data_IF_976567191112
#
_entry.id   IF_976567191112
#
_cell.length_a   1.000
_cell.length_b   1.000
_cell.length_c   1.000
_cell.angle_alpha   90.00
_cell.angle_beta   90.00
_cell.angle_gamma   90.00
#
_symmetry.space_group_name_H-M   'P 1'
#
loop_
_entity.id
_entity.type
_entity.pdbx_description
1 polymer ?
#
# COMPACT_ATOMS: atom_id res chain seq x y z
N UNK A 1 -27.17 -6.63 -6.29
CA UNK A 1 -27.65 -8.10 -6.84
C UNK A 1 -27.01 -8.25 -8.54
N UNK A 2 -26.16 -8.79 -8.14
CA UNK A 2 -25.73 -9.16 -9.84
C UNK A 2 -25.02 -10.54 -9.70
N UNK A 3 -24.77 -11.29 -11.02
CA UNK A 3 -25.13 -12.65 -11.19
C UNK A 3 -23.91 -13.44 -11.82
N UNK A 4 -23.36 -13.80 -11.16
CA UNK A 4 -21.70 -14.70 -11.52
C UNK A 4 -21.75 -15.31 -12.84
N UNK A 5 -21.55 -14.63 -14.04
CA UNK A 5 -21.06 -15.81 -15.19
C UNK A 5 -19.57 -15.84 -15.76
N UNK A 6 -19.39 -17.04 -15.45
CA UNK A 6 -17.74 -17.71 -15.87
C UNK A 6 -18.19 -18.61 -17.34
N UNK A 7 -17.78 -18.58 -18.21
CA UNK A 7 -17.09 -19.21 -19.48
C UNK A 7 -16.66 -18.88 -20.91
N UNK A 8 -15.27 -19.15 -20.73
CA UNK A 8 -14.27 -19.38 -21.70
C UNK A 8 -14.49 -18.83 -23.04
N UNK A 9 -13.64 -18.57 -24.43
CA UNK A 9 -12.72 -18.91 -25.42
C UNK A 9 -12.69 -17.87 -26.22
N UNK A 10 -11.91 -17.12 -27.10
CA UNK A 10 -11.07 -16.59 -28.27
C UNK A 10 -11.89 -16.07 -28.73
N UNK A 11 -10.76 -14.45 -29.12
CA UNK A 11 -10.22 -13.96 -30.51
C UNK A 11 -10.81 -12.56 -30.95
N UNK A 12 -9.44 -11.32 -30.69
CA UNK A 12 -9.68 -10.53 -30.93
C UNK A 12 -10.51 -9.64 -32.07
N UNK A 13 -10.75 -8.19 -31.97
CA UNK A 13 -10.44 -7.39 -32.79
C UNK A 13 -9.85 -6.14 -31.94
N UNK A 14 -8.84 -5.49 -32.83
CA UNK A 14 -8.12 -4.48 -31.63
C UNK A 14 -8.75 -3.21 -32.73
N UNK A 15 -9.13 -2.00 -31.50
CA UNK A 15 -9.15 -0.96 -32.53
C UNK A 15 -7.94 -0.42 -31.89
N UNK A 16 -7.10 -0.14 -32.51
CA UNK A 16 -5.87 1.13 -31.78
C UNK A 16 -6.02 2.74 -32.18
N UNK A 17 -5.89 3.07 -31.22
CA UNK A 17 -5.53 4.58 -30.87
C UNK A 17 -4.38 4.82 -30.42
N UNK A 18 -3.67 5.14 -31.65
CA UNK A 18 -1.72 5.57 -31.53
C UNK A 18 -1.90 6.80 -30.80
N UNK A 19 -1.47 7.24 -29.30
CA UNK A 19 -0.92 7.93 -28.67
C UNK A 19 0.80 8.32 -28.80
N UNK A 20 1.20 8.96 -29.40
CA UNK A 20 2.70 9.15 -29.67
C UNK A 20 4.07 8.72 -28.06
N UNK A 21 4.06 7.55 -27.87
CA UNK A 21 5.33 7.19 -27.49
C UNK A 21 6.19 8.16 -26.61
N UNK A 22 6.54 7.20 -25.04
CA UNK A 22 7.09 7.48 -24.08
C UNK A 22 7.12 5.98 -23.66
N UNK A 23 6.81 5.27 -24.01
CA UNK A 23 6.64 3.70 -23.79
C UNK A 23 7.56 3.16 -23.21
N UNK A 24 7.89 2.93 -22.02
CA UNK A 24 8.84 2.73 -20.69
C UNK A 24 7.24 1.36 -20.76
N UNK A 25 7.63 0.30 -21.65
CA UNK A 25 6.89 -0.83 -21.17
C UNK A 25 7.32 -1.69 -20.01
N UNK A 26 7.39 -1.35 -19.11
CA UNK A 26 7.21 -1.99 -17.46
C UNK A 26 6.69 -3.25 -17.58
N UNK A 27 7.54 -4.31 -17.82
CA UNK A 27 6.24 -5.61 -17.79
C UNK A 27 6.51 -6.15 -16.31
N UNK A 28 5.58 -5.82 -15.76
CA UNK A 28 5.30 -6.42 -14.04
C UNK A 28 5.02 -7.89 -14.34
N UNK A 29 6.05 -8.45 -13.29
CA UNK A 29 6.26 -9.57 -13.18
C UNK A 29 6.35 -9.55 -11.26
N UNK A 30 5.59 -9.21 -10.90
CA UNK A 30 5.04 -9.00 -9.01
C UNK A 30 4.00 -8.50 -8.93
N UNK A 31 3.09 -8.30 -7.59
CA UNK A 31 1.67 -9.54 -8.06
C UNK A 31 0.60 -8.50 -7.89
N UNK A 32 -0.71 -8.90 -8.59
CA UNK A 32 -1.97 -8.14 -8.73
C UNK A 32 -2.34 -6.76 -8.71
N UNK A 33 -1.49 -6.29 -8.13
CA UNK A 33 -1.61 -5.09 -7.41
C UNK A 33 -1.11 -3.65 -7.97
N UNK A 34 -0.18 -4.16 -8.47
CA UNK A 34 1.34 -3.10 -8.79
C UNK A 34 1.37 -2.11 -7.78
N UNK A 35 1.05 -2.20 -6.67
CA UNK A 35 1.75 -1.38 -5.56
C UNK A 35 2.95 -2.04 -4.71
N UNK A 36 3.68 -1.21 -3.95
CA UNK A 36 4.81 -1.18 -3.63
C UNK A 36 4.82 -0.42 -2.39
N UNK A 37 5.25 -0.79 -1.40
CA UNK A 37 5.56 0.13 -0.43
C UNK A 37 7.24 -0.19 -0.06
N UNK A 38 7.91 1.14 0.18
CA UNK A 38 9.45 1.38 0.65
C UNK A 38 9.48 2.54 1.03
N UNK A 39 11.10 2.31 1.67
CA UNK A 39 11.58 3.45 2.02
C UNK A 39 12.80 3.46 1.67
N UNK A 40 13.61 4.37 1.78
CA UNK A 40 14.91 5.08 0.91
C UNK A 40 15.31 5.73 2.02
N UNK A 41 17.32 5.02 1.99
CA UNK A 41 18.13 5.23 3.05
C UNK A 41 18.56 7.10 2.96
N UNK A 42 18.50 7.65 2.12
CA UNK A 42 18.04 9.43 1.68
C UNK A 42 17.04 10.04 1.53
N UNK A 43 17.11 11.34 1.62
CA UNK A 43 15.78 11.99 1.20
C UNK A 43 15.72 12.09 -0.38
N UNK A 44 14.96 11.75 -1.04
CA UNK A 44 14.38 11.15 -2.65
C UNK A 44 13.42 12.13 -3.36
N UNK A 45 13.50 11.82 -4.51
CA UNK A 45 12.02 12.82 -5.07
C UNK A 45 11.49 11.48 -6.03
N UNK A 46 10.51 11.35 -6.32
CA UNK A 46 9.68 10.41 -6.49
C UNK A 46 8.40 10.79 -6.87
N UNK A 47 8.14 11.00 -8.40
CA UNK A 47 7.13 11.34 -9.13
C UNK A 47 7.24 12.77 -9.15
N UNK A 48 8.18 13.29 -8.67
CA UNK A 48 8.41 14.86 -8.54
C UNK A 48 8.06 15.47 -7.35
N UNK A 49 7.86 14.73 -5.94
CA UNK A 49 7.32 14.93 -5.22
C UNK A 49 9.01 14.73 -4.40
N UNK A 50 8.77 15.35 -3.00
CA UNK A 50 10.24 15.23 -2.23
C UNK A 50 9.46 14.42 -0.91
N UNK A 51 10.09 13.59 -0.67
CA UNK A 51 10.30 12.51 0.58
C UNK A 51 11.58 12.90 0.95
N UNK A 52 11.55 13.13 2.53
CA UNK A 52 12.47 13.11 3.44
C UNK A 52 12.57 11.22 3.86
N UNK A 53 13.73 11.39 4.45
CA UNK A 53 14.61 9.78 4.52
C UNK A 53 14.30 9.36 6.02
N UNK A 54 13.48 9.92 6.60
CA UNK A 54 12.64 9.22 7.80
C UNK A 54 11.07 9.13 7.53
N UNK A 55 10.76 9.04 5.92
CA UNK A 55 9.57 8.46 5.44
C UNK A 55 9.07 7.60 5.01
N UNK A 56 8.04 6.54 5.26
CA UNK A 56 7.94 5.36 4.69
C UNK A 56 7.01 5.87 3.45
N UNK A 57 7.05 4.90 2.03
CA UNK A 57 6.47 5.43 0.97
C UNK A 57 5.76 4.28 0.40
N UNK A 58 4.48 4.88 0.63
CA UNK A 58 3.62 3.70 -0.38
C UNK A 58 3.91 4.36 -1.86
N UNK A 59 3.76 3.42 -2.69
CA UNK A 59 3.65 3.45 -4.05
C UNK A 59 2.72 2.20 -5.28
N UNK A 60 1.86 3.14 -5.72
CA UNK A 60 0.98 2.32 -6.49
C UNK A 60 0.81 2.56 -8.09
N UNK A 61 0.21 2.32 -8.78
CA UNK A 61 0.40 2.52 -10.47
C UNK A 61 -0.52 3.85 -10.68
N UNK A 62 -0.98 4.64 -9.35
CA UNK A 62 -1.52 5.96 -9.76
C UNK A 62 -1.47 6.48 -8.76
N UNK A 63 -0.11 6.24 -7.52
CA UNK A 63 -0.05 7.86 -6.54
C UNK A 63 0.97 7.01 -6.18
N UNK A 64 1.18 7.93 -4.91
CA UNK A 64 2.57 7.69 -3.82
C UNK A 64 2.16 8.43 -2.61
N UNK A 65 2.02 7.91 -1.35
CA UNK A 65 2.01 8.40 -0.36
C UNK A 65 2.51 8.07 0.69
N UNK A 66 2.96 8.97 1.79
CA UNK A 66 3.59 8.49 3.29
C UNK A 66 2.79 7.87 4.03
N UNK A 67 3.42 7.02 4.80
CA UNK A 67 2.99 5.86 5.84
C UNK A 67 3.36 6.35 6.69
N UNK A 68 4.74 6.63 6.97
CA UNK A 68 5.64 6.41 8.46
C UNK A 68 5.74 8.43 7.91
N UNK A 69 5.41 8.97 9.06
CA UNK A 69 6.07 9.92 9.43
C UNK A 69 6.38 10.46 10.24
N UNK A 70 7.88 10.77 10.97
CA UNK A 70 8.12 10.38 12.08
C UNK A 70 8.16 11.89 12.80
N UNK A 71 8.63 12.90 11.56
CA UNK A 71 8.67 14.31 12.25
C UNK A 71 7.72 14.65 13.01
N UNK A 72 6.99 14.09 14.06
CA UNK A 72 5.96 14.68 15.02
C UNK A 72 7.06 14.18 16.08
N UNK A 73 7.84 13.13 16.08
CA UNK A 73 9.06 13.67 17.19
C UNK A 73 10.61 13.82 17.13
N UNK A 74 10.58 14.43 18.36
CA UNK A 74 12.08 15.33 18.64
C UNK A 74 13.37 14.52 18.21
N UNK A 75 13.47 13.23 18.06
CA UNK A 75 14.33 13.09 17.42
C UNK A 75 14.64 12.03 15.86
N UNK A 76 13.56 12.55 15.42
CA UNK A 76 13.27 12.58 13.62
C UNK A 76 14.53 12.62 12.92
N UNK A 77 14.76 14.13 13.00
CA UNK A 77 15.89 14.57 12.72
C UNK A 77 17.53 14.32 12.49
N UNK A 78 17.04 13.08 13.21
CA UNK A 78 19.01 12.36 13.91
C UNK A 78 18.73 11.06 13.80
N UNK A 79 18.06 9.87 12.98
CA UNK A 79 17.50 8.72 12.72
C UNK A 79 17.36 8.72 11.34
N UNK A 80 18.45 7.84 10.44
CA UNK A 80 17.26 7.17 9.28
C UNK A 80 16.52 5.71 10.02
N UNK A 81 15.40 5.03 8.43
CA UNK A 81 15.00 4.24 8.93
C UNK A 81 15.82 3.22 8.11
N UNK A 82 15.91 2.17 8.82
CA UNK A 82 16.91 1.26 8.06
C UNK A 82 16.36 -0.11 7.11
N UNK A 83 15.09 -0.79 7.77
CA UNK A 83 14.39 -1.93 7.91
C UNK A 83 12.80 -1.46 8.32
N UNK A 84 12.26 -1.77 7.33
CA UNK A 84 10.70 -1.41 7.35
C UNK A 84 10.26 -2.88 7.28
N UNK A 85 8.76 -2.90 7.58
CA UNK A 85 7.93 -4.68 7.54
C UNK A 85 6.26 -3.19 8.12
N UNK A 86 5.81 -3.83 7.53
CA UNK A 86 4.12 -3.36 7.49
C UNK A 86 3.44 -5.08 7.91
N UNK A 87 2.66 -4.78 9.52
CA UNK A 87 2.06 -6.34 10.54
C UNK A 87 1.02 -5.35 11.27
N UNK A 88 -0.37 -5.95 10.13
CA UNK A 88 -1.64 -6.03 10.37
C UNK A 88 -2.01 -4.15 10.27
N UNK A 89 -1.75 -3.56 11.36
CA UNK A 89 -2.37 -2.29 12.15
C UNK A 89 -1.16 -1.39 12.36
N UNK A 90 -0.12 -1.75 11.88
CA UNK A 90 1.16 -1.21 12.54
C UNK A 90 2.36 -1.25 11.45
N UNK A 91 3.62 -0.50 11.51
CA UNK A 91 4.64 0.08 10.51
C UNK A 91 5.63 -0.48 11.58
N UNK A 92 6.49 -1.33 11.65
CA UNK A 92 7.51 -1.95 12.51
C UNK A 92 8.77 -1.52 11.62
N UNK A 93 9.85 -0.76 12.29
CA UNK A 93 11.02 -0.74 11.80
C UNK A 93 11.60 -0.45 12.44
N UNK A 94 13.58 -0.45 12.19
CA UNK A 94 14.77 -0.40 12.66
C UNK A 94 15.08 1.04 12.24
N UNK A 95 16.46 1.91 13.02
CA UNK A 95 17.23 2.73 13.16
C UNK A 95 18.75 2.65 13.13
N UNK A 96 18.77 3.44 12.00
CA UNK A 96 20.66 3.38 12.32
C UNK A 96 21.04 4.14 13.50
N UNK A 97 21.03 4.74 14.18
CA UNK A 97 21.53 4.94 15.35
C UNK A 97 20.63 4.94 16.45
N UNK A 98 20.71 4.68 18.30
CA UNK A 98 20.45 4.31 19.10
C UNK A 98 19.87 5.80 19.83
N UNK A 99 18.61 5.63 20.15
CA UNK A 99 18.13 6.94 20.58
C UNK A 99 16.80 6.73 21.75
N UNK A 100 16.19 7.77 22.37
CA UNK A 100 15.58 8.05 23.75
C UNK A 100 14.59 8.22 23.26
N UNK A 101 12.84 7.70 23.84
CA UNK A 101 11.68 8.59 23.78
C UNK A 101 11.09 8.13 24.88
N UNK A 102 10.95 9.21 25.69
CA UNK A 102 10.76 9.42 26.97
C UNK A 102 11.74 8.73 28.08
N UNK A 103 11.34 7.49 28.83
CA UNK A 103 12.10 6.83 29.20
C UNK A 103 12.81 5.31 28.84
N UNK A 104 12.36 4.92 27.52
CA UNK A 104 12.48 3.99 26.63
C UNK A 104 13.64 4.54 25.90
N UNK A 105 14.97 3.51 26.18
CA UNK A 105 15.98 3.41 25.22
C UNK A 105 16.08 2.66 23.85
N UNK A 106 15.92 2.94 22.41
CA UNK A 106 15.63 2.15 21.70
C UNK A 106 17.42 1.72 20.97
N UNK A 107 17.44 0.87 20.21
CA UNK A 107 19.15 0.35 20.18
C UNK A 107 18.96 0.16 18.46
N UNK A 108 19.88 0.31 17.60
CA UNK A 108 19.69 0.16 16.09
C UNK A 108 19.39 -1.32 15.83
N UNK A 109 20.08 -1.96 16.74
CA UNK A 109 19.62 -3.62 16.52
C UNK A 109 17.96 -4.12 16.82
N UNK A 110 17.14 -3.06 17.41
CA UNK A 110 16.12 -3.21 17.88
C UNK A 110 14.62 -2.97 16.63
N UNK A 111 13.97 -3.69 16.49
CA UNK A 111 12.54 -3.06 16.04
C UNK A 111 11.44 -2.92 16.58
N UNK A 112 10.70 -1.72 16.17
CA UNK A 112 10.25 -0.93 17.22
C UNK A 112 8.34 -1.33 16.04
N UNK A 113 7.49 -1.06 16.82
CA UNK A 113 6.04 -1.07 16.08
C UNK A 113 5.64 0.24 16.70
N UNK A 114 5.22 1.28 15.61
CA UNK A 114 4.59 2.53 15.38
C UNK A 114 2.66 1.82 15.16
N UNK A 115 2.22 2.65 16.02
CA UNK A 115 0.86 2.30 15.69
C UNK A 115 0.06 3.89 15.18
N UNK A 116 -0.09 3.78 14.04
CA UNK A 116 0.32 5.32 13.26
C UNK A 116 -1.20 5.79 13.47
N UNK A 117 -2.49 5.00 13.95
CA UNK A 117 -3.81 5.87 14.47
C UNK A 117 -3.69 6.49 15.67
N UNK A 118 -3.00 6.11 16.74
CA UNK A 118 -2.57 6.33 18.11
C UNK A 118 -1.56 7.40 17.99
N UNK A 119 -0.36 7.41 17.43
CA UNK A 119 1.25 7.43 17.33
C UNK A 119 2.00 7.30 17.96
N UNK A 120 1.73 5.98 18.43
CA UNK A 120 2.89 5.55 19.82
C UNK A 120 3.78 4.36 19.21
N UNK A 121 4.46 4.52 19.87
CA UNK A 121 6.20 3.67 19.32
C UNK A 121 5.65 2.38 20.64
N UNK A 122 5.91 1.67 20.28
CA UNK A 122 6.13 -0.08 21.24
C UNK A 122 7.25 -0.68 20.74
N UNK A 123 8.21 -1.65 21.94
CA UNK A 123 9.52 -2.45 21.48
C UNK A 123 8.19 -3.67 20.62
N UNK A 124 8.58 -3.85 19.38
CA UNK A 124 8.71 -4.96 18.31
C UNK A 124 9.40 -6.73 18.79
N UNK A 125 11.14 -6.00 18.82
CA UNK A 125 11.71 -6.80 18.43
C UNK A 125 13.08 -6.58 19.44
N UNK A 126 13.40 -7.01 20.49
CA UNK A 126 14.55 -6.30 21.27
C UNK A 126 15.66 -7.03 20.87
N UNK A 127 16.84 -6.90 20.26
CA UNK A 127 17.81 -7.82 19.80
C UNK A 127 19.06 -7.54 20.66
N UNK A 128 18.87 -6.76 21.59
CA UNK A 128 20.00 -7.09 22.97
C UNK A 128 19.22 -8.41 23.12
N UNK A 129 18.33 -7.64 24.27
CA UNK A 129 17.50 -9.16 24.44
C UNK A 129 18.03 -10.54 23.65
N UNK A 130 18.01 -10.85 22.71
CA UNK A 130 17.60 -11.38 21.68
C UNK A 130 19.15 -12.28 21.46
N UNK A 131 19.99 -11.20 21.81
CA UNK A 131 21.81 -11.45 22.00
C UNK A 131 22.40 -11.42 20.65
N UNK A 132 21.71 -10.35 20.04
CA UNK A 132 22.12 -9.61 18.80
C UNK A 132 23.59 -8.72 19.61
N UNK A 133 24.37 -8.51 18.62
CA UNK A 133 25.57 -7.99 18.93
C UNK A 133 25.14 -6.30 18.97
N UNK A 134 26.03 -5.30 19.92
CA UNK A 134 25.83 -3.77 20.13
C UNK A 134 25.86 -3.40 18.55
N UNK A 135 27.12 -3.68 17.98
CA UNK A 135 27.36 -3.24 16.90
C UNK A 135 26.40 -3.78 15.47
N UNK A 136 25.69 -4.49 15.72
CA UNK A 136 24.80 -5.23 14.67
C UNK A 136 23.45 -3.95 14.00
N UNK A 137 23.36 -3.82 13.29
CA UNK A 137 22.29 -3.21 12.61
C UNK A 137 21.22 -4.17 11.99
N UNK A 138 20.12 -4.08 11.78
CA UNK A 138 18.86 -4.66 10.92
C UNK A 138 18.74 -3.85 9.64
N UNK A 139 19.55 -3.94 8.43
CA UNK A 139 19.54 -3.27 7.75
C UNK A 139 18.44 -4.05 6.35
N UNK A 140 17.25 -5.22 6.68
CA UNK A 140 16.18 -5.22 5.72
C UNK A 140 15.50 -6.23 7.34
N UNK A 141 13.96 -6.22 7.40
CA UNK A 141 13.33 -7.04 7.97
C UNK A 141 11.93 -7.69 6.66
N UNK A 142 11.64 -8.51 7.02
CA UNK A 142 10.17 -8.99 6.57
C UNK A 142 9.25 -9.28 7.18
N UNK A 143 8.33 -9.47 7.82
CA UNK A 143 6.99 -10.22 8.54
C UNK A 143 6.95 -11.39 7.98
N UNK A 144 6.41 -12.50 8.48
CA UNK A 144 5.94 -13.65 7.99
C UNK A 144 4.78 -14.25 8.38
N UNK A 145 4.46 -14.49 10.16
CA UNK A 145 3.20 -14.56 10.72
C UNK A 145 3.85 -14.54 12.39
N UNK A 146 2.77 -13.79 13.18
CA UNK A 146 2.71 -13.43 14.31
C UNK A 146 3.83 -12.92 14.75
N UNK A 147 4.94 -13.79 15.78
CA UNK A 147 6.57 -13.25 16.40
C UNK A 147 7.57 -13.51 15.07
N UNK A 148 7.30 -14.40 14.12
CA UNK A 148 8.13 -14.81 13.43
C UNK A 148 8.02 -13.85 11.61
N UNK A 149 9.76 -13.37 11.76
CA UNK A 149 10.36 -12.42 10.86
C UNK A 149 11.41 -13.11 10.39
N UNK A 150 11.87 -12.74 9.16
CA UNK A 150 12.97 -12.94 8.24
C UNK A 150 13.72 -11.11 8.76
N UNK A 151 15.40 -11.29 8.77
CA UNK A 151 16.03 -10.06 8.80
C UNK A 151 17.46 -10.12 8.12
N UNK A 152 18.17 -9.32 7.78
CA UNK A 152 19.82 -9.34 7.68
C UNK A 152 20.41 -8.13 8.23
N UNK A 153 21.67 -7.99 8.60
CA UNK A 153 22.57 -7.16 9.32
C UNK A 153 23.63 -6.48 8.71
N UNK A 154 23.71 -5.43 9.09
CA UNK A 154 24.88 -4.52 8.48
C UNK A 154 25.99 -4.93 8.60
N UNK A 155 26.45 -6.17 9.45
CA UNK A 155 27.76 -6.60 9.96
C UNK A 155 27.83 -8.10 10.13
N UNK A 156 28.45 -8.71 9.32
CA UNK A 156 28.72 -10.35 9.89
C UNK A 156 29.26 -10.48 11.30
N UNK A 157 28.51 -11.39 11.93
CA UNK A 157 28.31 -11.45 13.40
C UNK A 157 28.15 -12.93 14.00
N UNK A 158 28.41 -13.06 15.14
CA UNK A 158 28.71 -14.72 15.46
C UNK A 158 26.55 -14.84 16.51
N UNK A 159 25.87 -15.75 15.79
CA UNK A 159 24.23 -15.47 16.23
C UNK A 159 24.14 -16.66 17.87
N UNK A 160 23.73 -16.30 18.60
CA UNK A 160 23.28 -17.41 19.66
C UNK A 160 22.73 -18.32 19.46
N UNK A 161 22.90 -19.84 18.57
CA UNK A 161 22.69 -21.27 18.68
C UNK A 161 22.96 -21.48 16.67
N UNK A 162 23.19 -20.54 16.28
CA UNK A 162 23.70 -20.83 15.07
C UNK A 162 24.97 -20.67 14.62
N UNK A 163 25.83 -19.39 15.71
CA UNK A 163 27.53 -19.68 15.18
C UNK A 163 27.62 -18.20 14.15
N UNK A 164 28.25 -18.34 13.08
CA UNK A 164 28.56 -17.34 12.31
C UNK A 164 27.60 -17.06 11.31
N UNK A 165 27.65 -15.74 10.63
CA UNK A 165 26.78 -15.43 10.07
C UNK A 165 27.07 -14.42 9.02
N UNK A 166 27.37 -13.95 7.99
CA UNK A 166 27.36 -12.83 6.85
C UNK A 166 26.49 -12.07 6.84
N UNK A 167 26.71 -10.83 6.50
CA UNK A 167 25.81 -9.49 5.90
C UNK A 167 24.78 -10.00 5.14
N UNK A 168 25.04 -10.60 4.40
CA UNK A 168 24.00 -10.70 3.18
C UNK A 168 23.02 -12.30 3.59
N UNK A 169 23.44 -13.04 4.65
CA UNK A 169 22.48 -14.04 5.10
C UNK A 169 20.96 -13.85 5.56
N UNK A 170 20.35 -14.16 5.14
CA UNK A 170 19.00 -14.05 5.47
C UNK A 170 18.70 -15.17 6.67
N UNK A 171 18.36 -14.18 7.51
CA UNK A 171 18.51 -15.12 9.31
C UNK A 171 16.68 -15.01 9.39
N UNK A 172 16.25 -15.84 9.58
CA UNK A 172 14.83 -16.11 10.28
C UNK A 172 15.05 -15.94 12.46
N UNK A 173 13.82 -15.24 12.54
CA UNK A 173 13.39 -15.21 14.26
C UNK A 173 12.59 -15.77 14.53
N UNK A 174 11.89 -16.17 15.25
CA UNK A 174 10.83 -17.44 15.73
C UNK A 174 10.34 -16.82 16.67
N UNK A 175 10.58 -15.51 17.86
CA UNK A 175 10.08 -15.75 18.88
C UNK A 175 10.98 -16.12 19.96
N UNK A 176 11.91 -16.55 19.80
CA UNK A 176 12.81 -17.24 20.63
C UNK A 176 13.96 -17.74 20.32
N UNK A 177 14.71 -17.97 18.96
CA UNK A 177 15.80 -18.64 18.67
C UNK A 177 16.26 -17.99 17.26
N UNK A 178 17.05 -17.95 16.85
CA UNK A 178 17.92 -17.70 15.18
C UNK A 178 17.85 -18.68 14.49
N UNK A 179 17.58 -18.83 13.01
CA UNK A 179 18.07 -19.70 12.41
C UNK A 179 18.64 -19.35 11.13
N UNK A 180 19.32 -19.49 10.61
CA UNK A 180 20.18 -19.05 9.15
C UNK A 180 19.70 -19.51 8.28
N UNK A 181 18.41 -18.96 7.30
CA UNK A 181 17.41 -19.19 6.71
C UNK A 181 18.07 -19.54 4.64
N UNK A 182 18.98 -18.58 4.44
CA UNK A 182 19.49 -18.55 3.51
C UNK A 182 21.07 -17.82 3.67
N UNK A 183 21.98 -18.43 2.87
CA UNK A 183 23.21 -18.38 3.03
C UNK A 183 23.16 -17.17 1.89
N UNK A 184 23.47 -16.17 1.66
CA UNK A 184 23.60 -15.26 1.11
C UNK A 184 24.40 -15.65 -0.17
N UNK A 185 25.43 -15.96 -0.10
CA UNK A 185 26.47 -16.46 -1.05
C UNK A 185 26.08 -17.88 -1.52
N UNK A 186 25.85 -18.88 -0.85
CA UNK A 186 25.41 -20.27 -1.66
C UNK A 186 24.60 -20.16 -1.83
N UNK A 187 23.46 -19.94 -1.26
CA UNK A 187 21.91 -20.34 -1.59
C UNK A 187 21.46 -19.05 -2.52
N UNK A 188 21.59 -17.79 -2.13
CA UNK A 188 20.74 -16.85 -3.30
C UNK A 188 22.06 -15.70 -4.44
N UNK A 189 23.62 -16.43 -3.64
CA UNK A 189 24.14 -16.23 -5.18
C UNK A 189 24.62 -14.62 -5.17
N UNK A 190 24.50 -13.78 -3.60
CA UNK A 190 24.71 -12.50 -3.61
C UNK A 190 26.52 -12.77 -3.36
N UNK A 191 27.31 -11.52 -4.06
CA UNK A 191 28.79 -11.70 -3.41
C UNK A 191 28.86 -10.97 -2.18
N UNK A 192 29.86 -11.34 -1.34
CA UNK A 192 30.29 -11.11 -0.20
C UNK A 192 30.55 -9.79 0.14
N UNK A 193 30.25 -8.96 -0.88
CA UNK A 193 30.29 -7.04 -0.38
C UNK A 193 29.51 -6.40 -0.58
N UNK A 194 27.84 -7.00 -1.16
CA UNK A 194 26.72 -6.82 -1.43
C UNK A 194 25.49 -7.15 0.06
N UNK A 195 25.36 -6.07 0.97
CA UNK A 195 24.48 -6.45 2.11
C UNK A 195 22.44 -6.18 1.21
N UNK A 196 22.25 -6.61 2.15
CA UNK A 196 20.61 -6.70 2.08
C UNK A 196 19.86 -5.48 2.59
N UNK A 197 19.63 -4.41 1.58
CA UNK A 197 19.02 -3.47 2.52
C UNK A 197 17.04 -3.36 2.44
N UNK A 198 16.73 -4.08 1.41
CA UNK A 198 15.37 -4.15 1.63
C UNK A 198 14.93 -6.58 1.76
N UNK A 199 13.68 -6.38 1.90
CA UNK A 199 13.22 -8.10 2.00
C UNK A 199 11.96 -7.59 2.36
N UNK A 200 11.49 -8.73 1.23
CA UNK A 200 10.05 -9.19 1.49
C UNK A 200 9.41 -10.14 1.45
N UNK A 201 8.83 -11.34 2.12
CA UNK A 201 8.08 -12.32 1.74
C UNK A 201 6.61 -12.55 1.42
N UNK A 202 6.99 -12.90 -0.35
CA UNK A 202 5.36 -13.18 -0.43
C UNK A 202 4.56 -13.95 0.08
N UNK A 203 3.21 -14.13 -0.22
CA UNK A 203 1.76 -15.21 -0.04
C UNK A 203 2.53 -16.79 -0.74
N UNK A 204 3.28 -16.69 -1.90
CA UNK A 204 3.89 -17.91 -2.10
C UNK A 204 5.15 -17.99 -2.27
N UNK A 205 5.70 -17.72 -1.30
CA UNK A 205 6.81 -18.47 -0.67
C UNK A 205 7.98 -17.47 -1.67
N UNK A 206 8.13 -16.62 -2.27
CA UNK A 206 9.02 -15.80 -3.13
C UNK A 206 9.70 -14.64 -2.29
N UNK A 207 10.71 -15.03 -1.71
CA UNK A 207 11.65 -13.81 -1.12
C UNK A 207 12.25 -12.79 -2.28
N UNK A 208 12.10 -11.63 -1.93
CA UNK A 208 12.05 -10.25 -2.77
C UNK A 208 13.00 -9.19 -1.90
N UNK A 209 14.16 -8.84 -2.22
CA UNK A 209 15.48 -7.97 -1.48
C UNK A 209 15.65 -7.13 -2.56
N UNK A 210 16.55 -6.23 -2.03
CA UNK A 210 17.42 -5.51 -2.86
C UNK A 210 18.60 -5.10 -2.26
N UNK A 211 20.02 -4.42 -2.84
CA UNK A 211 21.32 -4.63 -2.02
C UNK A 211 21.81 -3.71 -2.13
N UNK A 212 22.75 -2.95 -1.11
CA UNK A 212 23.21 -1.69 -1.09
C UNK A 212 24.12 -1.33 -1.92
N UNK A 213 24.53 -2.30 -2.73
CA UNK A 213 25.00 -1.94 -4.18
C UNK A 213 24.86 -2.40 -5.70
N UNK A 214 25.05 -1.94 -6.80
CA UNK A 214 25.38 -2.94 -7.37
C UNK A 214 26.18 -4.00 -7.39
N UNK A 215 25.11 -5.52 -8.12
CA UNK A 215 24.88 -6.67 -8.02
C UNK A 215 25.40 -7.29 -9.52
N UNK A 216 25.76 -8.76 -9.21
CA UNK A 216 25.74 -9.28 -10.32
C UNK A 216 25.60 -10.58 -9.94
N UNK A 217 24.18 -11.05 -9.76
CA UNK A 217 23.50 -12.62 -9.61
C UNK A 217 23.37 -13.39 -10.52
N UNK A 218 24.09 -14.43 -10.93
CA UNK A 218 23.65 -15.25 -12.03
C UNK A 218 24.55 -14.89 -13.14
N UNK A 219 23.39 -14.57 -14.10
CA UNK A 219 23.39 -14.15 -15.27
C UNK A 219 23.29 -12.40 -15.07
N UNK A 220 22.27 -12.37 -14.42
CA UNK A 220 21.27 -10.63 -14.43
C UNK A 220 22.75 -9.64 -13.63
N UNK A 221 22.58 -9.10 -14.09
CA UNK A 221 23.03 -7.44 -13.16
C UNK A 221 21.83 -6.35 -13.19
N UNK A 222 22.20 -6.23 -11.80
CA UNK A 222 20.94 -4.91 -10.70
C UNK A 222 22.11 -3.89 -10.59
N UNK A 223 21.34 -2.44 -10.56
CA UNK A 223 22.05 -1.40 -9.91
C UNK A 223 21.04 -1.57 -8.12
N UNK A 224 22.10 -1.24 -7.51
CA UNK A 224 21.55 -0.80 -5.87
C UNK A 224 19.92 -0.61 -5.40
N UNK A 225 19.55 -0.24 -6.28
CA UNK A 225 17.96 0.09 -6.59
C UNK A 225 17.18 -0.84 -6.98
N UNK A 226 17.94 -1.85 -7.39
CA UNK A 226 16.57 -2.99 -8.23
C UNK A 226 16.22 -3.94 -7.34
N UNK A 227 15.36 -4.75 -7.60
CA UNK A 227 14.79 -5.97 -7.02
C UNK A 227 14.92 -7.04 -7.19
N UNK A 228 15.58 -8.02 -6.58
CA UNK A 228 15.55 -9.01 -6.62
C UNK A 228 14.49 -10.38 -6.52
N UNK A 229 14.22 -11.50 -7.26
CA UNK A 229 13.54 -12.57 -6.69
C UNK A 229 14.62 -13.60 -6.48
N UNK A 230 14.13 -14.49 -5.42
CA UNK A 230 14.09 -15.63 -4.92
C UNK A 230 13.36 -16.45 -4.95
N UNK A 231 12.89 -17.83 -5.38
CA UNK A 231 11.93 -18.41 -5.39
C UNK A 231 12.61 -20.06 -4.55
N UNK A 232 12.39 -20.07 -3.42
CA UNK A 232 12.65 -21.32 -2.80
C UNK A 232 12.26 -22.56 -3.45
N UNK A 233 12.36 -24.09 -3.68
CA UNK A 233 14.00 -24.40 -2.69
C UNK A 233 15.17 -24.34 -3.51
N UNK A 234 15.13 -23.73 -4.83
CA UNK A 234 16.13 -23.72 -5.88
C UNK A 234 15.52 -22.95 -6.85
N UNK A 235 16.69 -21.83 -7.63
CA UNK A 235 17.22 -21.62 -8.23
C UNK A 235 17.65 -19.88 -8.66
N UNK A 236 18.53 -20.05 -9.17
CA UNK A 236 19.27 -18.50 -9.03
C UNK A 236 18.24 -17.45 -9.06
N UNK A 237 18.69 -16.48 -8.20
CA UNK A 237 17.77 -14.93 -7.72
C UNK A 237 17.85 -14.62 -9.35
N UNK A 238 16.95 -14.06 -9.96
CA UNK A 238 16.39 -13.34 -10.50
C UNK A 238 15.95 -11.52 -10.80
N UNK A 239 16.59 -10.87 -11.59
CA UNK A 239 16.39 -9.60 -11.37
C UNK A 239 14.74 -9.64 -11.71
N UNK A 240 14.10 -9.15 -10.33
CA UNK A 240 12.46 -9.34 -10.55
C UNK A 240 11.76 -7.70 -10.74
N UNK A 241 12.30 -6.48 -10.49
CA UNK A 241 11.69 -5.69 -11.48
C UNK A 241 13.21 -4.21 -11.04
N UNK A 242 13.22 -3.44 -12.13
CA UNK A 242 14.79 -2.43 -12.21
C UNK A 242 13.70 -0.88 -11.77
N UNK A 243 14.12 -0.16 -10.72
CA UNK A 243 13.23 0.66 -9.75
C UNK A 243 13.83 2.36 -10.41
N UNK A 244 14.52 2.38 -11.77
CA UNK A 244 14.99 3.12 -12.10
C UNK A 244 13.88 4.57 -12.39
N UNK A 245 13.05 4.75 -11.42
CA UNK A 245 12.13 5.51 -11.19
C UNK A 245 12.54 6.38 -9.71
N UNK A 246 12.93 5.68 -9.18
CA UNK A 246 14.03 6.22 -7.43
C UNK A 246 15.10 7.15 -8.01
N UNK A 247 14.87 7.78 -7.68
CA UNK A 247 16.89 8.84 -8.28
C UNK A 247 17.95 7.94 -8.13
N UNK A 248 18.91 8.40 -8.44
CA UNK A 248 19.99 7.54 -7.97
C UNK A 248 20.86 7.62 -6.74
N UNK A 249 21.00 6.89 -6.03
CA UNK A 249 21.66 7.03 -4.72
C UNK A 249 20.95 7.17 -3.69
N UNK A 250 19.76 6.77 -3.74
CA UNK A 250 19.28 5.80 -3.00
C UNK A 250 18.75 4.60 -2.85
N UNK A 251 18.88 4.16 -1.68
CA UNK A 251 18.17 3.02 -1.77
C UNK A 251 17.02 2.32 -1.10
N UNK A 252 16.70 1.18 -1.44
CA UNK A 252 15.00 0.76 -0.80
C UNK A 252 15.73 -0.03 0.47
N UNK A 253 15.15 0.84 1.36
CA UNK A 253 15.48 0.30 2.63
C UNK A 253 13.94 -1.02 2.79
N UNK A 254 13.15 -0.75 2.04
CA UNK A 254 11.87 -1.59 2.55
C UNK A 254 11.54 -1.76 1.17
N UNK A 255 10.77 -3.24 1.42
CA UNK A 255 9.84 -3.56 0.47
C UNK A 255 8.60 -4.42 0.89
N UNK A 256 7.41 -3.78 0.87
CA UNK A 256 6.19 -4.76 0.95
C UNK A 256 5.27 -5.26 0.11
N UNK A 257 4.34 -5.93 0.09
CA UNK A 257 2.99 -5.71 -0.71
C UNK A 257 2.09 -5.19 -0.20
N UNK A 258 1.38 -4.52 -0.49
CA UNK A 258 -0.01 -3.88 0.23
C UNK A 258 -1.13 -5.35 0.02
N UNK A 259 -2.04 -5.58 1.33
CA UNK A 259 -2.65 -6.95 1.19
C UNK A 259 -3.74 -5.94 1.36
N UNK A 260 -4.93 -7.02 0.13
CA UNK A 260 -6.35 -6.12 0.41
C UNK A 260 -7.23 -7.86 0.42
N UNK A 261 -7.92 -8.16 1.42
CA UNK A 261 -7.89 -9.69 1.91
C UNK A 261 -9.79 -9.94 1.01
N UNK A 262 -10.25 -8.81 0.78
CA UNK A 262 -11.21 -9.29 0.46
C UNK A 262 -11.70 -8.42 -0.22
N UNK A 263 -10.93 -7.87 -1.23
CA UNK A 263 -11.01 -7.59 -2.81
C UNK A 263 -11.75 -6.25 -2.77
N UNK A 264 -11.80 -5.45 -1.85
CA UNK A 264 -12.96 -3.76 -1.99
C UNK A 264 -12.07 -2.90 -2.73
N UNK A 265 -10.45 -3.23 -2.45
CA UNK A 265 -9.77 -1.79 -3.10
C UNK A 265 -9.14 -1.24 -1.89
N UNK A 266 -9.35 -0.74 -0.46
CA UNK A 266 -9.01 -0.91 0.85
C UNK A 266 -7.62 -1.79 0.81
N UNK A 267 -6.76 -1.59 1.23
CA UNK A 267 -5.75 -2.36 2.04
C UNK A 267 -6.30 -2.52 3.65
N UNK A 268 -5.82 -3.99 3.65
CA UNK A 268 -5.75 -4.64 5.20
C UNK A 268 -5.18 -3.33 6.09
N UNK A 269 -4.23 -2.88 5.65
CA UNK A 269 -3.82 -1.66 6.68
C UNK A 269 -4.45 -0.62 6.72
N UNK A 270 -5.10 0.05 5.79
CA UNK A 270 -5.75 1.10 5.67
C UNK A 270 -7.42 0.89 6.52
N UNK A 271 -7.35 -0.07 6.62
CA UNK A 271 -9.16 -0.62 6.86
C UNK A 271 -9.09 -1.09 8.85
N UNK A 272 -7.62 -1.26 9.05
CA UNK A 272 -7.48 -1.56 10.24
C UNK A 272 -6.92 -0.22 11.13
N UNK A 273 -5.92 0.83 10.26
CA UNK A 273 -5.52 2.00 10.54
C UNK A 273 -6.31 3.14 11.10
N UNK A 274 -7.00 3.38 9.57
CA UNK A 274 -8.15 4.45 9.49
C UNK A 274 -6.81 5.12 8.42
N UNK A 275 -5.94 5.05 7.97
CA UNK A 275 -4.71 5.94 7.70
C UNK A 275 -4.86 5.93 6.13
N UNK A 276 -5.05 7.06 5.62
CA UNK A 276 -4.59 6.57 3.53
C UNK A 276 -3.40 6.55 3.62
N UNK A 277 -3.17 5.60 2.65
CA UNK A 277 -1.69 5.12 2.00
C UNK A 277 -1.04 6.21 0.62
N UNK A 278 -2.13 6.67 0.02
CA UNK A 278 -2.56 7.66 -0.68
C UNK A 278 -1.92 6.91 -2.00
N UNK A 279 -2.29 5.42 -2.54
CA UNK A 279 -2.12 4.71 -3.37
C UNK A 279 -2.93 3.85 -3.88
N UNK A 280 -3.77 3.30 -3.22
CA UNK A 280 -4.93 2.70 -3.32
C UNK A 280 -6.25 3.85 -4.18
N UNK A 281 -6.79 2.91 -5.12
CA UNK A 281 -7.71 3.82 -5.94
C UNK A 281 -9.13 3.12 -6.64
N UNK A 282 -9.86 3.19 -6.48
CA UNK A 282 -11.33 3.21 -7.13
C UNK A 282 -10.58 2.65 -8.52
N UNK A 283 -10.99 1.15 -8.97
CA UNK A 283 -10.58 0.72 -10.53
C UNK A 283 -11.45 1.85 -11.73
N UNK A 284 -12.49 2.53 -10.95
CA UNK A 284 -13.01 3.64 -11.83
C UNK A 284 -12.77 4.86 -12.04
N UNK A 285 -11.70 5.13 -10.92
CA UNK A 285 -11.52 6.87 -10.39
C UNK A 285 -10.01 6.64 -10.76
N UNK A 286 -9.41 8.71 -10.74
CA UNK A 286 -8.39 8.75 -10.71
C UNK A 286 -7.91 9.13 -8.84
N UNK A 287 -9.17 9.30 -8.08
CA UNK A 287 -9.10 9.74 -7.16
C UNK A 287 -8.43 8.36 -6.03
N UNK A 288 -7.24 8.73 -5.12
CA UNK A 288 -7.14 7.80 -4.23
C UNK A 288 -8.17 7.36 -2.77
N UNK A 289 -8.44 6.32 -2.75
CA UNK A 289 -9.57 6.42 -1.71
C UNK A 289 -8.61 6.74 -0.26
N UNK A 290 -9.02 7.24 0.90
CA UNK A 290 -9.04 7.90 1.67
C UNK A 290 -9.99 7.60 2.87
N UNK A 291 -9.93 6.30 3.66
CA UNK A 291 -10.74 5.53 5.04
C UNK A 291 -11.36 6.81 5.76
N UNK A 292 -10.18 8.16 5.96
CA UNK A 292 -10.45 9.59 6.61
C UNK A 292 -10.82 8.94 8.05
N UNK A 293 -10.18 8.31 8.70
CA UNK A 293 -9.63 7.73 9.58
C UNK A 293 -10.81 7.13 10.21
N UNK A 294 -11.79 6.72 9.41
CA UNK A 294 -12.84 5.24 9.94
C UNK A 294 -11.75 3.90 9.22
N UNK A 295 -11.86 2.90 10.42
CA UNK A 295 -11.64 1.82 10.67
C UNK A 295 -12.49 0.59 10.02
N UNK A 296 -12.21 -0.47 9.19
CA UNK A 296 -13.26 -1.01 8.77
C UNK A 296 -12.84 -2.80 8.81
N UNK A 297 -13.27 -4.09 8.29
CA UNK A 297 -12.85 -5.04 8.88
C UNK A 297 -12.35 -5.64 7.46
N UNK A 298 -10.91 -6.03 7.21
CA UNK A 298 -10.85 -6.18 6.32
C UNK A 298 -10.62 -8.01 5.56
N UNK A 299 -11.12 -8.38 6.24
CA UNK A 299 -12.12 -9.54 6.06
C UNK A 299 -13.84 -9.78 5.36
N UNK A 300 -14.17 -8.16 5.60
CA UNK A 300 -15.45 -8.27 4.83
C UNK A 300 -15.41 -6.80 3.99
N UNK A 301 -15.90 -7.12 2.50
CA UNK A 301 -15.75 -6.31 1.92
C UNK A 301 -16.95 -5.42 1.94
N UNK A 302 -17.74 -5.53 3.27
CA UNK A 302 -18.93 -4.61 2.92
C UNK A 302 -19.36 -4.56 5.17
N UNK A 303 -18.30 -3.76 5.71
CA UNK A 303 -18.36 -3.90 7.11
C UNK A 303 -19.73 -3.74 7.72
N UNK A 304 -20.68 -2.88 7.53
CA UNK A 304 -21.88 -2.93 8.58
C UNK A 304 -23.05 -3.23 7.53
N UNK A 305 -22.78 -3.85 6.52
CA UNK A 305 -24.11 -4.69 5.24
C UNK A 305 -25.11 -4.03 5.32
N UNK A 306 -24.49 -2.74 4.50
CA UNK A 306 -25.70 -1.86 3.94
C UNK A 306 -25.92 -2.02 2.41
N UNK A 307 -24.94 -3.13 2.17
CA UNK A 307 -24.57 -3.53 0.65
C UNK A 307 -23.53 -2.64 -0.14
N UNK A 308 -22.62 -1.57 0.42
CA UNK A 308 -21.99 -0.94 -0.25
C UNK A 308 -20.74 -1.71 0.22
N UNK A 309 -19.58 -1.51 -0.44
CA UNK A 309 -18.43 -1.92 0.45
C UNK A 309 -17.28 -0.67 0.46
N UNK A 310 -16.75 -1.19 1.45
CA UNK A 310 -16.10 -0.11 2.56
C UNK A 310 -15.13 0.82 1.37
N UNK A 311 -14.20 0.38 0.50
CA UNK A 311 -14.11 1.16 -0.84
C UNK A 311 -14.57 1.99 -1.36
N UNK A 312 -15.67 1.72 -1.90
CA UNK A 312 -17.31 2.56 -2.38
C UNK A 312 -17.43 3.53 -1.20
N UNK A 313 -17.53 3.22 -0.14
CA UNK A 313 -18.20 4.54 1.10
C UNK A 313 -16.77 5.74 1.08
N UNK A 314 -15.55 4.64 1.36
CA UNK A 314 -14.48 5.74 1.47
C UNK A 314 -13.92 6.42 0.43
N UNK A 315 -14.20 5.75 -0.97
CA UNK A 315 -14.05 6.25 -2.21
C UNK A 315 -15.05 7.90 -1.92
N UNK A 316 -16.84 7.62 -1.82
CA UNK A 316 -17.70 8.76 -1.65
C UNK A 316 -17.32 9.60 -0.61
N UNK A 317 -16.55 9.24 0.40
CA UNK A 317 -16.25 10.34 1.80
C UNK A 317 -17.07 9.60 2.76
N UNK A 318 -17.76 8.54 2.75
CA UNK A 318 -18.30 8.58 4.08
C UNK A 318 -17.86 7.09 5.15
N UNK A 319 -19.14 6.74 5.56
CA UNK A 319 -18.25 5.75 7.45
C UNK A 319 -18.57 4.57 6.91
N UNK A 320 -17.73 3.77 6.01
CA UNK A 320 -17.73 2.29 6.17
C UNK A 320 -18.04 1.25 7.41
N UNK A 321 -18.23 1.77 8.44
CA UNK A 321 -19.33 0.92 9.55
C UNK A 321 -20.40 1.75 10.57
N UNK A 322 -20.51 2.29 9.36
CA UNK A 322 -22.49 3.23 9.71
C UNK A 322 -23.25 3.13 8.57
N UNK A 323 -23.93 1.92 8.07
CA UNK A 323 -24.82 2.13 7.53
C UNK A 323 -25.83 2.76 7.00
N UNK A 324 -25.96 3.84 7.24
CA UNK A 324 -26.80 5.32 6.95
C UNK A 324 -25.84 5.99 6.72
N UNK A 325 -24.57 6.02 6.28
CA UNK A 325 -23.73 6.75 5.87
C UNK A 325 -23.30 6.31 4.60
N UNK A 326 -23.78 6.22 3.93
CA UNK A 326 -23.56 6.18 2.50
C UNK A 326 -23.66 6.81 0.79
N UNK A 327 -23.51 7.20 -0.10
CA UNK A 327 -23.92 7.60 -1.27
C UNK A 327 -25.38 7.33 -1.52
N UNK A 328 -25.97 7.99 -1.12
CA UNK A 328 -27.60 7.61 -1.30
C UNK A 328 -28.23 9.14 -1.85
N UNK A 329 -29.44 9.29 -2.33
CA UNK A 329 -30.54 10.48 -2.29
C UNK A 329 -31.30 9.91 -1.22
N UNK A 330 -31.11 11.18 -0.13
CA UNK A 330 -31.54 11.73 1.05
C UNK A 330 -32.91 12.15 0.97
N UNK A 331 -33.25 12.65 -0.29
CA UNK A 331 -34.32 13.85 -0.46
C UNK A 331 -34.75 13.76 -1.76
N UNK A 332 -35.93 13.31 -2.16
CA UNK A 332 -36.59 13.82 -3.52
C UNK A 332 -38.19 14.29 -3.49
N UNK A 333 -37.84 15.86 -3.76
CA UNK A 333 -38.91 16.88 -3.18
C UNK A 333 -39.44 17.60 -4.63
N UNK A 334 -40.78 18.01 -4.79
CA UNK A 334 -41.38 18.85 -5.41
C UNK A 334 -41.07 20.55 -5.31
N UNK A 335 -40.77 20.85 -6.01
CA UNK A 335 -40.58 22.45 -6.12
C UNK A 335 -40.89 23.48 -7.15
N UNK A 336 -42.56 23.42 -6.87
CA UNK A 336 -43.24 23.92 -7.97
C UNK A 336 -43.66 23.16 -8.96
N UNK A 337 -42.99 23.12 -10.69
CA UNK A 337 -42.90 22.58 -11.53
C UNK A 337 -41.57 21.82 -11.13
N UNK A 338 -40.52 22.16 -11.14
CA UNK A 338 -39.29 21.38 -10.80
C UNK A 338 -39.31 19.87 -9.81
N UNK A 339 -38.47 19.50 -9.59
CA UNK A 339 -38.03 18.63 -8.66
C UNK A 339 -36.51 18.83 -8.14
N UNK A 340 -36.61 18.84 -6.31
CA UNK A 340 -35.66 19.26 -5.90
C UNK A 340 -35.00 17.99 -5.20
N UNK A 341 -33.69 17.17 -5.99
CA UNK A 341 -32.87 16.17 -4.99
C UNK A 341 -32.13 16.84 -4.29
N UNK A 342 -31.58 15.80 -3.73
CA UNK A 342 -30.74 16.20 -1.98
C UNK A 342 -30.05 14.46 -2.06
N UNK A 343 -28.65 14.79 -2.25
CA UNK A 343 -28.01 13.13 -1.78
C UNK A 343 -26.91 13.56 -0.31
N UNK A 344 -26.16 12.58 -0.08
CA UNK A 344 -25.36 12.83 1.20
C UNK A 344 -23.75 13.31 -0.14
N UNK A 345 -23.31 13.81 0.62
CA UNK A 345 -21.95 14.27 -0.59
C UNK A 345 -21.18 14.53 0.48
N UNK A 346 -19.62 14.17 0.37
CA UNK A 346 -18.43 14.94 1.05
C UNK A 346 -18.17 16.28 0.14
N UNK A 347 -17.33 16.73 0.95
CA UNK A 347 -16.65 17.98 0.40
C UNK A 347 -15.22 17.57 -0.64
N UNK A 348 -15.19 18.36 -1.67
CA UNK A 348 -14.16 17.78 -2.14
C UNK A 348 -14.60 17.29 -3.71
N UNK A 349 -15.59 16.13 -3.05
CA UNK A 349 -16.42 15.05 -4.45
C UNK A 349 -17.17 15.85 -5.49
N UNK A 350 -16.77 15.09 -6.55
CA UNK A 350 -17.56 15.34 -7.86
C UNK A 350 -19.07 14.31 -8.10
N UNK A 351 -19.87 14.82 -8.61
CA UNK A 351 -21.46 13.54 -8.86
C UNK A 351 -21.92 13.69 -10.12
N UNK A 352 -22.09 12.47 -10.62
CA UNK A 352 -23.01 12.59 -11.78
C UNK A 352 -24.29 11.77 -11.80
N UNK A 353 -25.10 12.68 -12.56
CA UNK A 353 -26.53 12.93 -12.74
C UNK A 353 -26.81 12.13 -13.78
N UNK A 354 -27.54 11.14 -13.33
CA UNK A 354 -28.77 10.63 -14.51
C UNK A 354 -30.20 10.53 -14.28
N UNK A 355 -30.32 10.12 -15.46
CA UNK A 355 -31.99 10.27 -15.64
C UNK A 355 -32.34 9.02 -16.32
N UNK A 356 -33.31 7.88 -16.57
CA UNK A 356 -33.69 6.75 -17.53
C UNK A 356 -33.76 7.37 -19.04
N UNK A 357 -33.93 7.05 -19.46
CA UNK A 357 -33.75 6.96 -21.23
C UNK A 357 -35.66 7.16 -21.31
N UNK A 358 -36.22 6.46 -20.63
CA UNK A 358 -37.46 6.74 -21.00
C UNK A 358 -38.27 6.19 -19.19
N UNK A 359 -39.81 6.35 -19.20
CA UNK A 359 -40.25 6.52 -18.26
C UNK A 359 -40.80 5.14 -17.47
N UNK A 360 -39.72 4.47 -17.65
CA UNK A 360 -39.72 2.92 -16.60
C UNK A 360 -38.46 2.87 -16.21
N UNK A 361 -37.87 2.20 -15.26
CA UNK A 361 -36.81 1.58 -14.28
C UNK A 361 -36.42 0.52 -15.94
N UNK A 362 -35.59 0.51 -16.46
CA UNK A 362 -34.75 -0.95 -17.29
C UNK A 362 -33.55 0.00 -17.33
N UNK A 363 -32.72 -1.35 -16.58
CA UNK A 363 -31.17 -1.35 -16.20
C UNK A 363 -30.55 -1.00 -17.07
N UNK A 364 -30.19 -0.92 -18.37
CA UNK A 364 -29.13 -0.59 -18.94
C UNK A 364 -29.18 0.56 -19.77
N UNK A 365 -30.22 1.82 -20.12
CA UNK A 365 -30.13 2.85 -20.42
C UNK A 365 -30.03 4.36 -19.62
N UNK A 366 -29.17 4.92 -19.12
CA UNK A 366 -29.31 5.90 -18.41
C UNK A 366 -29.08 7.35 -19.62
N UNK A 367 -29.45 8.46 -18.98
CA UNK A 367 -29.18 9.21 -19.98
C UNK A 367 -28.19 10.40 -18.53
N UNK A 368 -27.22 10.92 -19.39
CA UNK A 368 -26.12 11.83 -17.93
C UNK A 368 -27.44 13.64 -18.20
N UNK A 369 -27.82 14.10 -16.92
CA UNK A 369 -28.40 15.35 -17.01
C UNK A 369 -28.11 16.31 -16.29
N UNK A 370 -26.54 16.02 -15.13
CA UNK A 370 -25.08 16.64 -15.02
C UNK A 370 -24.15 15.90 -14.90
N UNK A 371 -22.83 16.31 -15.08
CA UNK A 371 -21.35 15.78 -14.65
C UNK A 371 -21.02 16.56 -14.16
N UNK A 372 -19.78 15.59 -13.52
CA UNK A 372 -18.83 16.47 -12.58
C UNK A 372 -19.53 18.02 -12.05
N UNK A 373 -20.76 17.24 -11.13
CA UNK A 373 -21.73 18.37 -10.20
C UNK A 373 -20.61 18.59 -9.29
N UNK A 374 -19.96 19.37 -8.42
CA UNK A 374 -19.43 19.77 -7.26
C UNK A 374 -20.29 19.58 -5.96
N UNK A 375 -19.42 19.23 -5.08
CA UNK A 375 -19.92 18.78 -3.79
C UNK A 375 -20.22 20.95 -3.08
N UNK A 376 -21.99 20.55 -2.33
CA UNK A 376 -22.14 21.47 -1.63
C UNK A 376 -21.82 21.33 -0.33
N UNK A 377 -20.94 20.62 0.48
CA UNK A 377 -20.36 20.03 1.73
C UNK A 377 -20.92 19.03 1.72
N UNK A 378 -21.93 18.28 3.23
CA UNK A 378 -22.44 17.20 3.77
C UNK A 378 -23.51 16.91 2.90
N UNK A 379 -24.44 17.87 2.26
CA UNK A 379 -25.35 17.40 1.53
C UNK A 379 -25.50 18.33 0.07
N UNK A 380 -25.64 17.57 -0.96
CA UNK A 380 -25.65 18.82 -2.37
C UNK A 380 -26.97 18.78 -2.95
N UNK A 381 -27.19 19.58 -3.47
CA UNK A 381 -28.18 19.81 -4.07
C UNK A 381 -28.78 20.00 -5.53
N UNK A 382 -29.68 19.45 -6.50
CA UNK A 382 -29.97 19.96 -7.57
C UNK A 382 -31.51 19.85 -7.97
N UNK A 383 -31.56 21.11 -9.12
CA UNK A 383 -33.03 21.05 -9.28
C UNK A 383 -33.14 20.68 -10.83
N UNK A 384 -34.20 19.88 -11.14
CA UNK A 384 -34.60 18.95 -12.61
C UNK A 384 -36.26 19.86 -12.83
N UNK A 385 -35.92 20.23 -13.79
CA UNK A 385 -37.42 20.38 -14.32
C UNK A 385 -37.76 18.79 -15.16
N UNK A 386 -38.55 18.16 -14.60
CA UNK A 386 -38.66 17.01 -15.25
C UNK A 386 -39.18 17.03 -16.62
N UNK A 387 -38.96 15.69 -17.50
CA UNK A 387 -39.63 15.66 -18.72
C UNK A 387 -40.76 15.01 -18.34
N UNK A 388 -41.10 14.61 -17.67
CA UNK A 388 -42.06 13.46 -17.78
C UNK A 388 -42.69 13.43 -16.30
N UNK A 389 -44.03 12.80 -16.29
CA UNK A 389 -45.22 12.68 -14.89
C UNK A 389 -44.56 11.76 -14.18
N UNK A 390 -43.24 10.70 -14.12
CA UNK A 390 -42.87 10.12 -12.98
C UNK A 390 -41.60 9.99 -13.85
N UNK A 391 -40.23 10.58 -12.57
CA UNK A 391 -38.75 10.38 -13.49
C UNK A 391 -38.24 9.72 -12.44
N UNK A 392 -37.11 8.79 -12.30
CA UNK A 392 -36.30 8.64 -11.87
C UNK A 392 -35.16 9.20 -12.05
N UNK A 393 -34.08 8.88 -10.83
CA UNK A 393 -32.53 9.59 -10.79
C UNK A 393 -31.96 8.59 -10.36
N UNK A 394 -30.48 8.60 -10.50
CA UNK A 394 -29.80 7.91 -10.11
C UNK A 394 -28.19 8.96 -9.89
N UNK A 395 -27.81 9.16 -8.77
CA UNK A 395 -26.20 10.06 -8.16
C UNK A 395 -25.33 8.34 -8.17
N UNK A 396 -24.37 9.29 -8.92
CA UNK A 396 -22.97 8.18 -8.74
C UNK A 396 -21.96 9.44 -8.47
N UNK A 397 -20.55 9.08 -7.70
CA UNK A 397 -19.36 9.49 -7.48
C UNK A 397 -18.74 9.29 -8.91
N UNK A 398 -18.76 10.74 -9.47
CA UNK A 398 -17.62 11.27 -10.76
C UNK A 398 -16.36 10.41 -10.98
N UNK A 399 -15.79 9.89 -11.79
CA UNK A 399 -14.50 9.56 -11.93
C UNK A 399 -13.43 10.18 -12.70
N UNK A 400 -13.52 11.90 -12.20
CA UNK A 400 -12.11 12.81 -13.03
C UNK A 400 -10.62 12.47 -12.17
#
# INVERSE_FOLDING_TARGET
MEICRINRRNWAWALACAVFTGALSVSWAVPATNQIRYATDVSTRLRGVYYEDDQSISVGPYGAGALLDLSGFSWADRVGVDAVMVISNRIVFSTDVDFVQGTNGFKRQDLLAYDPATQTLSMYFNGTAAGLPANANLDAAAWISGSIFLFSLDVSASLPGVGWIADEDVIRWNGAAFQKLYDGVTDLGIPEEAGLDALYVATNNRVYFSLDRPARIGAASGSERDVWVYTPPAGPCTLAFSSDFISPGADLTALDEPIDTDGDWLTDFEEYSGVDEGCTIFPETTFPLNPSGNRSNPMLVDSDGDSYSDGHEAAAGSNPTNGLDYLHLSSVARSGTNTLLSWISAPGRFYDLYIPSGQTLTTNQWLWVAADYPSQGSITTWTSAPSWQIQFYRVRLSMQ
#
